data_IF_069258595102
#
_entry.id   IF_069258595102
#
_cell.length_a   1.000
_cell.length_b   1.000
_cell.length_c   1.000
_cell.angle_alpha   90.00
_cell.angle_beta   90.00
_cell.angle_gamma   90.00
#
_symmetry.space_group_name_H-M   'P 1'
#
loop_
_entity.id
_entity.type
_entity.pdbx_description
1 polymer ?
#
# COMPACT_ATOMS: atom_id res chain seq x y z
N UNK A 1 0.94 -16.50 18.73
CA UNK A 1 0.67 -16.85 17.17
C UNK A 1 0.84 -16.10 16.29
N UNK A 2 1.31 -16.68 15.66
CA UNK A 2 1.94 -15.84 14.65
C UNK A 2 1.06 -16.29 12.82
N UNK A 3 0.29 -14.73 12.77
CA UNK A 3 -0.21 -14.72 11.56
C UNK A 3 0.59 -14.21 10.44
N UNK A 4 0.34 -14.91 8.93
CA UNK A 4 0.68 -14.80 7.51
C UNK A 4 -0.22 -13.44 7.14
N UNK A 5 0.61 -12.17 6.65
CA UNK A 5 -0.24 -10.92 5.60
C UNK A 5 0.76 -11.78 4.60
N UNK A 6 -0.33 -11.82 3.70
CA UNK A 6 -0.53 -12.54 2.37
C UNK A 6 -1.13 -11.47 1.54
N UNK A 7 -0.32 -11.40 0.19
CA UNK A 7 -1.53 -10.66 -1.03
C UNK A 7 -1.12 -11.52 -2.09
N UNK A 8 -2.51 -12.30 -3.13
CA UNK A 8 -2.58 -13.21 -3.69
C UNK A 8 -1.73 -12.95 -4.76
N UNK A 9 -1.21 -13.84 -5.47
CA UNK A 9 0.26 -13.48 -6.50
C UNK A 9 1.19 -13.13 -6.38
N UNK A 10 1.72 -12.62 -4.92
CA UNK A 10 2.41 -12.24 -4.24
C UNK A 10 3.81 -13.09 -3.90
N UNK A 11 3.21 -13.23 -2.63
CA UNK A 11 3.62 -14.31 -1.45
C UNK A 11 2.73 -15.12 -1.26
N UNK A 12 1.81 -15.50 -1.82
CA UNK A 12 1.17 -16.71 -1.34
C UNK A 12 1.69 -17.68 -0.99
N UNK A 13 2.94 -18.11 -1.70
CA UNK A 13 3.53 -19.33 -1.24
C UNK A 13 3.99 -19.58 0.00
N UNK A 14 3.73 -18.59 0.64
CA UNK A 14 4.25 -18.85 2.43
C UNK A 14 3.22 -19.56 3.43
N UNK A 15 2.07 -19.59 2.68
CA UNK A 15 0.84 -20.26 3.15
C UNK A 15 1.24 -21.70 4.06
N UNK A 16 1.28 -22.19 4.95
CA UNK A 16 0.93 -23.05 4.90
C UNK A 16 0.09 -24.02 5.41
N UNK A 17 -0.09 -25.34 5.30
CA UNK A 17 -1.68 -26.39 6.19
C UNK A 17 -1.64 -25.91 7.44
N UNK A 18 -0.88 -25.68 8.17
CA UNK A 18 -1.18 -25.68 9.63
C UNK A 18 -1.42 -23.99 10.26
N UNK A 19 -1.49 -23.10 8.86
CA UNK A 19 -1.66 -21.46 9.39
C UNK A 19 -3.11 -21.99 10.00
N UNK A 20 -3.74 -21.45 10.81
CA UNK A 20 -5.05 -21.24 11.18
C UNK A 20 -5.83 -19.92 10.83
N UNK A 21 -4.78 -18.90 11.07
CA UNK A 21 -5.46 -17.31 11.17
C UNK A 21 -4.20 -16.75 9.48
N UNK A 22 -4.92 -16.63 8.70
CA UNK A 22 -3.82 -15.42 7.19
C UNK A 22 -4.40 -14.22 7.52
N UNK A 23 -3.73 -13.45 7.33
CA UNK A 23 -4.29 -11.62 7.23
C UNK A 23 -4.04 -11.56 5.54
N UNK A 24 -5.20 -11.24 4.62
CA UNK A 24 -5.00 -10.91 3.07
C UNK A 24 -4.62 -9.18 2.73
N UNK A 25 -3.67 -8.95 4.10
CA UNK A 25 -3.35 -7.42 4.27
C UNK A 25 -4.25 -6.79 4.07
N UNK A 26 -4.19 -5.10 3.69
CA UNK A 26 -4.99 -4.16 3.57
C UNK A 26 -5.38 -4.38 2.13
N UNK A 27 -6.34 -3.13 1.48
CA UNK A 27 -6.50 -2.60 0.16
C UNK A 27 -5.43 -1.82 -0.48
N UNK A 28 -4.65 -0.74 0.75
CA UNK A 28 -3.83 -0.13 -0.10
C UNK A 28 -2.60 -1.10 -0.03
N UNK A 29 -2.22 -2.14 0.74
CA UNK A 29 -0.99 -3.06 0.38
C UNK A 29 -1.37 -3.72 -0.83
N UNK A 30 -2.38 -4.45 -1.02
CA UNK A 30 -3.04 -5.19 -2.32
C UNK A 30 -2.83 -4.38 -3.24
N UNK A 31 -3.06 -3.18 -3.57
CA UNK A 31 -3.01 -2.35 -4.51
C UNK A 31 -1.20 -1.84 -5.09
N UNK A 32 -0.28 -1.30 -3.70
CA UNK A 32 0.58 -1.17 -3.99
C UNK A 32 2.05 -2.19 -4.10
N UNK A 33 1.47 -3.91 -3.14
CA UNK A 33 2.69 -4.52 -3.83
C UNK A 33 2.52 -5.48 -5.01
N UNK A 34 2.09 -5.65 -6.03
CA UNK A 34 2.03 -5.96 -7.14
C UNK A 34 2.84 -4.71 -8.38
N UNK A 35 3.05 -3.50 -7.72
CA UNK A 35 3.44 -2.19 -8.43
C UNK A 35 4.98 -2.01 -7.93
N UNK A 36 5.15 -2.77 -6.81
CA UNK A 36 6.33 -2.67 -6.22
C UNK A 36 7.25 -3.78 -6.42
N UNK A 37 6.41 -4.59 -6.51
CA UNK A 37 6.67 -6.33 -7.14
C UNK A 37 7.74 -5.87 -9.02
N UNK A 38 7.11 -5.24 -9.08
CA UNK A 38 7.02 -5.11 -10.99
C UNK A 38 8.61 -3.69 -10.82
N UNK A 39 8.54 -3.26 -10.21
CA UNK A 39 9.83 -2.37 -10.04
C UNK A 39 10.98 -2.50 -9.48
N UNK A 40 11.20 -3.39 -8.54
CA UNK A 40 11.54 -4.63 -7.47
C UNK A 40 12.43 -5.33 -8.99
N UNK A 41 11.62 -6.10 -9.28
CA UNK A 41 12.27 -7.24 -10.16
C UNK A 41 13.04 -6.48 -11.12
N UNK A 42 12.61 -5.40 -11.92
CA UNK A 42 13.03 -4.95 -13.13
C UNK A 42 13.90 -4.01 -12.88
N UNK A 43 14.02 -3.16 -12.20
CA UNK A 43 14.90 -2.28 -11.93
C UNK A 43 15.57 -2.48 -10.55
N UNK A 44 15.10 -3.39 -9.65
CA UNK A 44 15.29 -2.87 -8.27
C UNK A 44 15.53 -2.01 -7.61
N UNK A 45 14.39 -2.00 -6.90
CA UNK A 45 13.97 -0.56 -6.09
C UNK A 45 14.53 -0.62 -4.36
N UNK A 46 15.54 0.62 -4.58
CA UNK A 46 16.84 1.37 -3.95
C UNK A 46 15.75 2.01 -2.21
N UNK A 47 14.54 2.95 -2.94
CA UNK A 47 14.12 3.47 -1.70
C UNK A 47 12.66 3.89 -2.37
N UNK A 48 11.78 4.21 -1.33
CA UNK A 48 10.13 4.99 -1.80
C UNK A 48 9.57 5.27 -0.87
N UNK A 49 8.82 6.06 -1.19
CA UNK A 49 7.38 6.70 -0.61
C UNK A 49 5.89 6.28 -1.14
N UNK A 50 5.35 5.77 0.01
CA UNK A 50 3.47 4.95 -0.72
C UNK A 50 2.67 6.36 0.14
N UNK A 51 2.52 6.76 -0.99
CA UNK A 51 1.21 7.94 -0.14
C UNK A 51 -0.01 7.40 -1.00
N UNK A 52 -1.04 7.33 -0.15
CA UNK A 52 -2.33 6.64 -0.41
C UNK A 52 -3.38 8.00 -0.29
N UNK A 53 -4.12 8.40 -1.03
CA UNK A 53 -5.02 9.14 -1.24
C UNK A 53 -6.69 8.60 -1.21
N UNK A 54 -7.62 8.80 -0.20
CA UNK A 54 -7.90 7.13 0.59
C UNK A 54 -9.76 7.71 0.44
N UNK A 55 -10.61 7.29 -0.03
CA UNK A 55 -11.57 7.35 1.17
C UNK A 55 -11.72 8.01 2.30
N UNK A 56 -12.72 8.64 2.89
CA UNK A 56 -13.12 8.42 4.51
C UNK A 56 -13.42 7.38 4.86
N UNK A 57 -13.35 6.25 5.97
CA UNK A 57 -13.62 5.44 6.43
C UNK A 57 -14.36 5.18 8.00
N UNK A 58 -14.70 4.32 8.59
CA UNK A 58 -15.33 4.16 9.95
C UNK A 58 -14.64 4.37 11.42
N UNK A 59 -13.20 4.10 10.51
CA UNK A 59 -12.16 4.81 11.84
C UNK A 59 -11.85 6.11 12.25
N UNK A 60 -12.95 7.02 11.04
CA UNK A 60 -13.12 8.63 11.56
C UNK A 60 -14.17 8.90 12.22
N UNK A 61 -13.71 9.97 12.71
CA UNK A 61 -15.32 9.89 13.77
C UNK A 61 -16.11 10.49 12.60
N UNK A 62 -17.51 10.39 12.60
CA UNK A 62 -18.73 11.27 12.20
C UNK A 62 -18.97 12.99 12.43
N UNK A 63 -19.08 12.95 13.37
CA UNK A 63 -18.96 14.58 14.07
C UNK A 63 -17.38 14.33 14.63
N UNK A 64 -16.90 15.77 14.97
CA UNK A 64 -15.91 16.03 16.47
C UNK A 64 -16.00 15.73 17.41
N UNK A 65 -15.40 14.15 17.13
CA UNK A 65 -14.82 13.39 19.01
C UNK A 65 -13.48 13.23 19.28
N UNK A 66 -13.41 12.52 20.34
CA UNK A 66 -12.42 12.36 20.52
C UNK A 66 -12.17 11.34 19.98
N UNK A 67 -10.55 10.66 19.52
CA UNK A 67 -10.05 9.83 18.79
C UNK A 67 -8.43 10.27 19.36
N UNK A 68 -7.68 8.77 19.47
CA UNK A 68 -6.42 8.94 19.96
C UNK A 68 -5.71 9.82 18.42
N UNK A 69 -5.58 9.66 17.34
CA UNK A 69 -4.96 10.63 16.21
C UNK A 69 -6.28 11.69 15.94
N UNK A 70 -5.66 13.10 16.81
CA UNK A 70 -6.26 14.10 16.80
C UNK A 70 -6.63 14.79 15.09
N UNK A 71 -5.93 14.11 14.14
CA UNK A 71 -6.31 14.52 12.70
C UNK A 71 -8.07 13.65 11.96
N UNK A 72 -7.74 12.39 12.86
CA UNK A 72 -8.88 11.57 12.47
C UNK A 72 -10.01 11.79 13.71
N UNK A 73 -10.13 12.69 14.72
CA UNK A 73 -10.92 13.33 15.73
C UNK A 73 -12.19 14.26 15.23
N UNK A 74 -11.31 14.70 14.06
CA UNK A 74 -12.33 16.13 13.15
C UNK A 74 -13.42 15.22 12.12
N UNK A 75 -14.31 15.65 12.16
CA UNK A 75 -15.35 14.61 11.42
C UNK A 75 -15.51 14.71 9.91
N UNK A 76 -15.22 13.24 9.61
CA UNK A 76 -15.42 12.59 8.32
C UNK A 76 -16.49 13.18 6.98
N UNK A 77 -15.65 13.25 5.91
CA UNK A 77 -16.13 13.77 4.89
C UNK A 77 -16.28 15.19 4.65
N UNK A 78 -15.59 16.07 5.13
CA UNK A 78 -15.40 17.25 5.31
C UNK A 78 -14.22 18.29 4.83
N UNK A 79 -12.95 17.60 5.32
CA UNK A 79 -12.04 18.35 5.14
C UNK A 79 -10.67 16.92 4.28
N UNK A 80 -9.95 17.29 3.63
CA UNK A 80 -8.50 16.78 3.54
C UNK A 80 -7.52 16.33 4.69
N UNK A 81 -7.84 15.12 4.99
CA UNK A 81 -7.12 14.82 6.56
C UNK A 81 -5.97 13.80 6.02
N UNK A 82 -4.49 14.23 6.77
CA UNK A 82 -3.46 13.86 6.28
C UNK A 82 -3.41 12.91 8.24
N UNK A 83 -3.19 11.54 7.58
CA UNK A 83 -2.86 10.57 8.65
C UNK A 83 -1.88 9.33 8.23
N UNK A 84 -1.36 8.77 9.64
CA UNK A 84 -0.28 7.47 8.69
C UNK A 84 -0.84 6.16 8.36
N UNK A 85 -0.27 5.83 7.64
CA UNK A 85 -0.81 4.08 6.70
C UNK A 85 0.43 2.92 7.56
N UNK A 86 -0.29 1.91 7.81
CA UNK A 86 0.59 0.94 7.94
C UNK A 86 1.10 0.00 6.56
N UNK A 87 0.90 0.78 5.69
CA UNK A 87 1.27 0.36 4.21
C UNK A 87 2.52 -0.03 3.63
N UNK A 88 3.55 0.73 4.17
CA UNK A 88 4.67 0.68 3.85
C UNK A 88 5.40 -0.64 5.48
N UNK A 89 5.09 -0.63 6.11
CA UNK A 89 5.05 -1.73 7.12
C UNK A 89 4.76 -3.37 6.50
N UNK A 90 3.27 -3.23 6.04
CA UNK A 90 2.82 -4.39 5.52
C UNK A 90 3.26 -4.53 4.20
N UNK A 91 4.11 -3.96 3.84
CA UNK A 91 4.86 -4.00 1.78
C UNK A 91 6.05 -4.89 2.51
N UNK A 92 6.93 -4.10 4.05
CA UNK A 92 7.42 -4.67 4.07
C UNK A 92 7.58 -6.25 4.96
N UNK A 93 6.81 -6.50 5.29
CA UNK A 93 6.49 -8.07 5.44
C UNK A 93 6.43 -8.82 4.29
N UNK A 94 5.82 -8.46 3.44
CA UNK A 94 5.57 -9.39 2.05
C UNK A 94 6.59 -9.01 1.17
N UNK A 95 7.93 -8.10 1.39
CA UNK A 95 8.86 -8.08 0.88
C UNK A 95 9.95 -7.64 2.12
N UNK A 96 10.49 -8.66 2.66
CA UNK A 96 11.32 -8.65 4.03
C UNK A 96 13.07 -7.80 3.12
N UNK A 97 13.15 -7.84 2.12
CA UNK A 97 14.70 -6.83 2.07
C UNK A 97 14.45 -5.33 1.24
N UNK A 98 12.58 -5.21 1.74
CA UNK A 98 12.61 -4.13 1.03
C UNK A 98 12.73 -3.13 3.01
N UNK A 99 12.48 -3.76 4.03
CA UNK A 99 12.65 -3.23 5.17
C UNK A 99 13.34 -2.44 5.51
N UNK A 100 12.71 -1.05 5.89
CA UNK A 100 13.52 0.12 6.32
C UNK A 100 13.41 1.40 5.18
N UNK A 101 13.43 0.59 3.60
CA UNK A 101 13.34 1.48 2.80
C UNK A 101 12.43 1.85 1.97
N UNK A 102 10.86 1.54 3.06
CA UNK A 102 9.78 1.85 2.07
C UNK A 102 9.42 2.85 3.36
N UNK A 103 8.99 4.42 2.86
CA UNK A 103 8.43 5.02 3.96
C UNK A 103 6.57 5.05 3.45
N UNK A 104 5.70 5.73 3.86
CA UNK A 104 4.17 5.96 3.41
C UNK A 104 3.12 7.10 4.39
N UNK A 105 2.52 7.68 3.77
CA UNK A 105 1.31 8.52 4.53
C UNK A 105 0.02 8.37 4.07
N UNK A 106 -0.94 8.50 4.61
CA UNK A 106 -2.54 8.57 4.39
C UNK A 106 -2.74 9.70 3.89
N UNK A 107 -3.34 10.19 3.41
CA UNK A 107 -4.62 11.05 2.71
C UNK A 107 -6.14 10.99 2.81
N UNK A 108 -6.55 10.78 3.91
CA UNK A 108 -8.37 11.04 3.70
C UNK A 108 -9.16 11.97 2.84
N UNK A 109 -9.92 11.61 1.99
CA UNK A 109 -10.28 12.84 1.17
C UNK A 109 -11.54 12.44 1.50
N UNK A 110 -12.85 13.56 1.18
CA UNK A 110 -13.99 13.41 1.39
C UNK A 110 -15.12 12.75 0.28
N UNK A 111 -14.87 11.73 -0.18
CA UNK A 111 -15.37 10.45 -1.07
C UNK A 111 -15.55 9.46 -0.57
N UNK A 112 -16.48 9.03 -1.23
CA UNK A 112 -17.07 7.92 -0.38
C UNK A 112 -16.69 6.16 -0.05
N UNK A 113 -15.98 6.30 -1.87
CA UNK A 113 -15.31 4.77 -1.96
C UNK A 113 -14.09 5.28 -2.81
N UNK A 114 -13.17 4.46 -3.00
CA UNK A 114 -12.27 4.19 -3.98
C UNK A 114 -10.70 4.82 -3.46
N UNK A 115 -9.72 4.73 -3.92
CA UNK A 115 -8.47 5.38 -3.48
C UNK A 115 -7.39 5.20 -4.70
N UNK A 116 -6.40 6.33 -4.65
CA UNK A 116 -5.42 6.29 -5.47
C UNK A 116 -3.94 6.18 -4.57
N UNK A 117 -3.32 5.33 -5.27
CA UNK A 117 -1.44 4.76 -4.45
C UNK A 117 -0.58 5.53 -5.54
N UNK A 118 -0.20 6.41 -4.82
CA UNK A 118 0.65 7.11 -5.54
C UNK A 118 2.57 6.49 -4.74
N UNK A 119 3.44 6.38 -5.73
CA UNK A 119 4.61 5.32 -5.25
C UNK A 119 5.70 6.63 -6.36
N UNK A 120 6.44 7.26 -5.09
CA UNK A 120 7.97 7.98 -5.37
C UNK A 120 8.79 7.14 -4.87
N UNK A 121 9.58 6.71 -5.87
CA UNK A 121 10.85 5.90 -5.85
C UNK A 121 12.07 6.20 -6.43
N UNK A 122 13.38 5.59 -5.86
CA UNK A 122 14.64 5.40 -6.23
C UNK A 122 15.16 3.96 -6.55
N UNK A 123 15.64 4.16 -8.31
CA UNK A 123 15.80 2.42 -8.81
C UNK A 123 17.23 2.49 -8.61
N UNK A 124 17.73 1.79 -8.95
CA UNK A 124 18.96 1.07 -9.12
C UNK A 124 19.37 1.08 -10.85
N UNK A 125 18.36 0.76 -11.33
CA UNK A 125 19.07 0.83 -12.56
C UNK A 125 18.46 1.77 -13.16
N UNK A 126 18.53 2.67 -14.26
CA UNK A 126 18.18 3.85 -15.32
C UNK A 126 16.53 3.20 -15.72
N UNK A 127 15.67 4.09 -15.47
CA UNK A 127 14.56 3.74 -16.81
C UNK A 127 14.63 4.88 -17.79
N UNK A 128 15.49 4.12 -18.72
CA UNK A 128 15.84 4.67 -20.20
C UNK A 128 14.12 4.94 -20.92
N UNK A 129 13.23 4.20 -20.80
CA UNK A 129 12.10 4.23 -21.43
C UNK A 129 10.58 4.66 -20.68
N UNK A 130 10.04 5.40 -20.30
CA UNK A 130 9.09 4.91 -19.27
C UNK A 130 7.91 4.71 -19.72
N UNK A 131 7.61 4.23 -21.12
CA UNK A 131 6.45 4.20 -21.99
C UNK A 131 6.71 2.74 -21.84
N UNK A 132 8.08 1.66 -21.58
CA UNK A 132 8.11 0.40 -21.36
C UNK A 132 7.65 -0.11 -20.08
N UNK A 133 7.75 1.12 -18.88
CA UNK A 133 7.45 0.54 -17.85
C UNK A 133 5.36 0.38 -17.63
N UNK A 134 4.98 1.35 -18.57
CA UNK A 134 3.50 1.44 -18.57
C UNK A 134 3.01 0.24 -19.47
N UNK A 135 3.76 -0.15 -20.35
CA UNK A 135 3.42 -1.14 -21.49
C UNK A 135 3.47 -2.66 -20.59
N UNK A 136 4.33 -2.61 -19.80
CA UNK A 136 4.63 -3.75 -18.84
C UNK A 136 3.55 -3.74 -17.43
N UNK A 137 2.91 -2.35 -17.20
CA UNK A 137 2.21 -2.75 -16.37
C UNK A 137 0.90 -3.03 -16.70
N UNK A 138 0.64 -2.83 -17.90
CA UNK A 138 -1.20 -3.02 -18.57
C UNK A 138 -0.44 -4.62 -19.20
N UNK A 139 0.51 -5.33 -19.41
CA UNK A 139 0.22 -6.69 -19.86
C UNK A 139 0.49 -7.31 -18.45
N UNK A 140 1.13 -6.80 -17.51
CA UNK A 140 0.88 -7.88 -15.96
C UNK A 140 -0.84 -7.83 -15.72
N UNK A 141 -1.72 -6.57 -15.93
CA UNK A 141 -3.07 -6.53 -15.41
C UNK A 141 -3.46 -7.47 -16.34
N UNK A 142 -3.37 -8.44 -17.53
CA UNK A 142 -4.22 -9.15 -18.30
C UNK A 142 -3.78 -10.35 -17.93
N UNK A 143 -3.37 -10.50 -16.91
CA UNK A 143 -3.00 -12.10 -16.00
C UNK A 143 -3.58 -12.32 -14.84
N UNK A 144 -4.34 -11.29 -13.87
CA UNK A 144 -5.29 -10.87 -13.05
C UNK A 144 -6.74 -10.89 -13.52
#
# INVERSE_FOLDING_TARGET
>A
MLFRSVVLGINDEIIKSDDIIISNASCTTNCAAPMIQVLDANWGLEDGYITTVHSYTGDQRLHDAPHKDLRRARAAAHSIIPTTTGAAKAIADVFPHLKGKLGGAGIRVPVINGSLTDITCMLKKKLHKWKRLINFLKTQHKLL
#
